data_IF_298835547511
#
_entry.id   IF_298835547511
#
_cell.length_a   1.000
_cell.length_b   1.000
_cell.length_c   1.000
_cell.angle_alpha   90.00
_cell.angle_beta   90.00
_cell.angle_gamma   90.00
#
_symmetry.space_group_name_H-M   'P 1'
#
loop_
_entity.id
_entity.type
_entity.pdbx_description
1 polymer ?
#
# COMPACT_ATOMS: atom_id res chain seq x y z
N UNK A 1 -56.77 6.18 -51.23
CA UNK A 1 -57.27 7.27 -50.30
C UNK A 1 -56.59 6.86 -48.34
N UNK A 2 -55.88 7.90 -48.05
CA UNK A 2 -55.57 7.79 -46.56
C UNK A 2 -54.79 7.28 -46.13
N UNK A 3 -53.88 6.98 -45.03
CA UNK A 3 -53.41 8.80 -45.20
C UNK A 3 -52.11 7.97 -43.62
N UNK A 4 -50.61 8.86 -43.81
CA UNK A 4 -49.60 8.48 -43.49
C UNK A 4 -49.68 9.57 -42.11
N UNK A 5 -49.03 8.44 -41.32
CA UNK A 5 -48.75 8.88 -39.98
C UNK A 5 -47.78 8.49 -39.24
N UNK A 6 -46.44 9.62 -39.41
CA UNK A 6 -45.38 9.05 -38.30
C UNK A 6 -45.02 9.48 -36.93
N UNK A 7 -44.46 8.28 -36.69
CA UNK A 7 -44.16 8.73 -34.74
C UNK A 7 -42.30 8.78 -35.00
N UNK A 8 -42.83 10.41 -34.33
CA UNK A 8 -40.90 10.59 -33.88
C UNK A 8 -40.26 10.07 -32.35
N UNK A 9 -39.05 10.26 -32.77
CA UNK A 9 -38.23 9.42 -31.82
C UNK A 9 -37.72 10.59 -31.23
N UNK A 10 -38.11 10.22 -30.37
CA UNK A 10 -37.82 11.37 -29.05
C UNK A 10 -36.42 11.03 -28.75
N UNK A 11 -35.70 11.91 -28.43
CA UNK A 11 -33.94 12.44 -28.11
C UNK A 11 -34.03 12.47 -26.81
N UNK A 12 -33.37 11.54 -25.88
CA UNK A 12 -33.17 11.53 -24.40
C UNK A 12 -31.83 12.49 -24.28
N UNK A 13 -32.23 13.64 -23.30
CA UNK A 13 -30.94 14.50 -23.03
C UNK A 13 -29.51 13.99 -22.26
N UNK A 14 -28.38 14.44 -22.60
CA UNK A 14 -26.96 13.60 -21.80
C UNK A 14 -27.09 14.38 -20.19
N UNK A 15 -26.78 13.45 -19.20
CA UNK A 15 -26.62 14.82 -17.93
C UNK A 15 -25.70 15.73 -17.65
N UNK A 16 -25.71 16.94 -17.39
CA UNK A 16 -24.87 18.10 -17.54
C UNK A 16 -23.91 17.75 -16.80
N UNK A 17 -22.25 17.93 -16.86
CA UNK A 17 -21.19 17.52 -15.66
C UNK A 17 -21.50 18.39 -14.41
N UNK A 18 -21.28 17.51 -13.53
CA UNK A 18 -21.12 18.33 -12.04
C UNK A 18 -20.02 19.08 -12.04
N UNK A 19 -19.54 20.69 -12.00
CA UNK A 19 -18.50 21.00 -11.68
C UNK A 19 -17.93 20.94 -9.94
N UNK A 20 -16.77 20.60 -10.06
CA UNK A 20 -16.66 20.01 -8.26
C UNK A 20 -15.47 21.21 -8.61
N UNK A 21 -15.72 22.15 -7.80
CA UNK A 21 -15.11 23.36 -7.08
C UNK A 21 -13.35 23.22 -6.49
N UNK A 22 -12.80 22.43 -6.54
CA UNK A 22 -11.33 22.31 -5.65
C UNK A 22 -10.51 24.08 -5.89
N UNK A 23 -11.15 24.40 -4.63
CA UNK A 23 -9.88 26.03 -4.19
C UNK A 23 -8.44 25.27 -4.09
N UNK A 24 -8.04 25.40 -5.02
CA UNK A 24 -6.31 25.29 -4.83
C UNK A 24 -5.94 26.29 -4.03
N UNK A 25 -5.00 25.62 -2.99
CA UNK A 25 -3.90 26.22 -2.33
C UNK A 25 -2.62 26.36 -3.42
N UNK A 26 -2.03 27.20 -3.85
CA UNK A 26 -0.90 27.11 -4.40
C UNK A 26 -0.28 27.39 -3.43
N UNK A 27 0.86 26.78 -3.33
CA UNK A 27 2.29 27.18 -2.55
C UNK A 27 3.58 27.45 -3.30
N UNK A 28 3.25 28.82 -3.80
CA UNK A 28 4.78 28.86 -4.89
C UNK A 28 6.09 29.23 -4.25
N UNK A 29 7.55 28.50 -4.97
CA UNK A 29 8.76 28.46 -4.51
C UNK A 29 9.07 29.74 -4.92
N UNK A 30 9.24 31.03 -3.93
CA UNK A 30 10.36 31.60 -3.94
C UNK A 30 10.74 32.98 -3.15
N UNK A 31 11.95 32.78 -2.33
CA UNK A 31 12.32 34.02 -1.63
C UNK A 31 13.10 33.63 -0.57
N UNK A 32 14.34 34.10 -0.29
CA UNK A 32 15.50 34.82 -1.23
C UNK A 32 17.01 34.31 -0.72
N UNK A 33 17.23 34.77 -1.95
CA UNK A 33 19.16 34.63 -1.44
C UNK A 33 19.22 36.08 -1.50
N UNK A 34 20.77 35.95 -0.54
CA UNK A 34 21.22 37.49 -0.68
C UNK A 34 21.30 37.63 0.95
N UNK A 35 22.60 37.76 1.50
CA UNK A 35 22.94 38.58 1.76
C UNK A 35 24.95 38.12 2.96
N UNK A 36 25.60 38.51 1.82
CA UNK A 36 26.86 39.95 2.70
C UNK A 36 27.68 38.61 3.11
N UNK A 37 28.83 38.32 2.49
CA UNK A 37 30.71 37.98 2.65
C UNK A 37 30.63 39.32 3.67
N UNK A 38 31.67 39.13 4.70
CA UNK A 38 32.65 39.56 5.09
C UNK A 38 33.71 38.94 5.77
N UNK A 39 34.80 38.96 5.63
CA UNK A 39 36.13 39.04 5.49
C UNK A 39 36.98 38.92 6.79
N UNK A 40 37.74 37.64 7.31
CA UNK A 40 39.05 37.91 7.96
C UNK A 40 38.78 36.53 8.53
N UNK A 41 39.85 35.85 8.88
CA UNK A 41 41.50 35.53 8.62
C UNK A 41 41.84 34.31 8.56
N UNK A 42 43.18 34.18 7.76
CA UNK A 42 43.66 32.83 8.02
C UNK A 42 44.55 32.47 8.93
N UNK A 43 44.45 31.24 9.63
CA UNK A 43 45.67 30.57 10.34
C UNK A 43 45.92 29.36 9.86
N UNK A 44 46.62 28.94 9.49
CA UNK A 44 47.62 27.02 9.25
C UNK A 44 47.55 26.55 10.48
N UNK A 45 47.12 25.41 11.13
CA UNK A 45 47.97 24.77 11.56
C UNK A 45 47.36 22.83 11.25
N UNK A 46 48.17 22.09 10.15
CA UNK A 46 49.04 20.71 10.77
C UNK A 46 47.74 19.73 10.80
N UNK A 47 47.60 18.44 10.27
CA UNK A 47 48.17 17.36 10.24
C UNK A 47 47.79 16.59 11.93
N UNK A 48 46.76 16.11 11.64
CA UNK A 48 46.36 14.52 12.30
C UNK A 48 44.99 13.80 11.92
N UNK A 49 45.52 12.75 11.16
CA UNK A 49 45.21 11.58 11.10
C UNK A 49 44.03 11.31 12.43
N UNK A 50 42.50 11.10 11.63
CA UNK A 50 41.35 10.95 12.63
C UNK A 50 40.30 10.65 11.69
N UNK A 51 40.40 8.94 11.43
CA UNK A 51 39.86 7.87 11.17
C UNK A 51 38.27 8.12 11.42
N UNK A 52 37.69 9.09 10.74
CA UNK A 52 36.12 8.99 10.67
C UNK A 52 35.29 8.00 11.02
N UNK A 53 34.98 7.30 11.38
CA UNK A 53 33.71 6.00 11.69
C UNK A 53 32.64 6.49 10.76
N UNK A 54 33.00 5.30 9.76
CA UNK A 54 32.00 5.18 8.61
C UNK A 54 30.37 5.20 9.35
N UNK A 55 29.74 6.33 8.64
CA UNK A 55 28.35 6.64 9.29
C UNK A 55 27.70 5.49 8.28
N UNK A 56 27.35 4.03 9.12
CA UNK A 56 26.27 3.09 8.59
C UNK A 56 24.78 4.05 8.59
N UNK A 57 24.52 3.93 6.99
CA UNK A 57 23.27 4.26 6.90
C UNK A 57 22.45 3.69 7.82
N UNK A 58 21.14 3.66 8.06
CA UNK A 58 20.47 3.49 9.14
C UNK A 58 19.39 2.57 7.55
N UNK A 59 19.68 1.16 8.05
CA UNK A 59 18.81 0.47 7.29
C UNK A 59 17.31 0.85 7.79
N UNK A 60 16.50 0.65 7.06
CA UNK A 60 14.99 1.40 7.76
C UNK A 60 14.75 0.22 8.96
N UNK A 61 14.86 0.46 9.78
CA UNK A 61 14.36 -0.28 11.06
C UNK A 61 13.03 0.04 11.47
N UNK A 62 11.76 -0.77 10.57
CA UNK A 62 10.94 -1.38 10.91
C UNK A 62 10.60 -1.90 12.48
N UNK A 63 11.05 -0.68 13.15
CA UNK A 63 11.23 -1.08 14.78
C UNK A 63 9.68 -0.11 15.76
N UNK A 64 9.58 -1.93 16.12
CA UNK A 64 8.31 -2.07 17.64
C UNK A 64 6.92 -1.41 17.17
N UNK A 65 6.33 -2.31 17.60
CA UNK A 65 4.82 -2.41 17.57
C UNK A 65 3.87 -2.39 16.68
N UNK A 66 2.71 -3.54 16.15
CA UNK A 66 2.08 -4.07 15.44
C UNK A 66 2.52 -4.02 13.75
N UNK A 67 2.87 -3.43 13.26
CA UNK A 67 3.02 -3.02 11.68
C UNK A 67 3.45 -4.49 11.04
N UNK A 68 2.38 -4.96 10.64
CA UNK A 68 1.93 -6.70 10.31
C UNK A 68 2.15 -6.84 8.76
N UNK A 69 1.65 -5.53 8.10
CA UNK A 69 1.54 -5.41 6.26
C UNK A 69 0.94 -4.81 5.87
N UNK A 70 1.20 -4.52 4.57
CA UNK A 70 0.38 -3.25 4.06
C UNK A 70 -1.11 -3.74 3.90
N UNK A 71 -1.72 -2.85 4.35
CA UNK A 71 -3.25 -3.13 4.32
C UNK A 71 -3.75 -1.91 4.21
N UNK A 72 -5.53 -2.13 3.72
CA UNK A 72 -6.91 -1.33 4.33
C UNK A 72 -7.74 -1.84 4.78
N UNK A 73 -8.32 -1.13 5.52
CA UNK A 73 -9.85 -1.54 6.25
C UNK A 73 -10.76 -1.60 5.70
N UNK A 74 -11.55 -2.68 6.72
CA UNK A 74 -12.92 -3.28 5.99
C UNK A 74 -13.71 -1.63 5.57
N UNK A 75 -14.62 -1.92 4.19
CA UNK A 75 -15.42 -0.85 3.21
C UNK A 75 -14.51 -0.16 2.61
N UNK A 76 -13.09 -0.28 2.69
CA UNK A 76 -12.41 0.80 1.48
C UNK A 76 -13.22 0.50 0.25
N UNK A 77 -13.22 1.67 -0.85
CA UNK A 77 -13.79 1.76 -2.23
C UNK A 77 -12.98 1.33 -2.77
N UNK A 78 -12.88 0.30 -3.48
CA UNK A 78 -11.81 -0.30 -4.97
C UNK A 78 -12.82 -0.04 -6.22
N UNK A 79 -11.79 0.57 -6.85
CA UNK A 79 -12.14 1.20 -8.70
C UNK A 79 -12.18 0.07 -9.16
N UNK A 80 -13.54 -0.29 -9.58
CA UNK A 80 -13.17 -1.56 -11.19
C UNK A 80 -12.80 -0.77 -12.39
N UNK A 81 -12.77 -2.11 -13.07
CA UNK A 81 -12.41 -1.08 -14.68
C UNK A 81 -13.67 -0.64 -15.08
N UNK A 82 -14.84 -0.67 -14.94
CA UNK A 82 -16.24 -0.33 -15.01
C UNK A 82 -16.39 0.97 -14.92
N UNK A 83 -14.83 1.66 -13.65
CA UNK A 83 -15.64 2.77 -13.30
C UNK A 83 -16.50 3.05 -12.01
N UNK A 84 -17.28 1.74 -12.13
CA UNK A 84 -18.02 1.52 -10.66
C UNK A 84 -16.65 1.34 -9.23
N UNK A 85 -17.42 1.23 -8.40
CA UNK A 85 -16.50 0.86 -6.57
C UNK A 85 -17.18 -0.43 -6.20
N UNK A 86 -16.44 -0.99 -5.51
CA UNK A 86 -16.77 -2.47 -4.45
C UNK A 86 -15.86 -1.97 -3.65
N UNK A 87 -16.85 -2.12 -2.56
CA UNK A 87 -16.02 -2.04 -1.35
C UNK A 87 -15.08 -3.76 -0.91
N UNK A 88 -13.80 -3.32 -0.36
CA UNK A 88 -12.61 -3.81 -0.20
C UNK A 88 -13.26 -5.71 -0.05
N UNK A 89 -13.70 -5.75 0.99
CA UNK A 89 -13.94 -7.51 1.79
C UNK A 89 -15.58 -7.77 0.52
N UNK A 90 -15.88 -7.12 -0.29
CA UNK A 90 -16.90 -7.65 -1.55
C UNK A 90 -16.03 -7.84 -2.71
N UNK A 91 -14.81 -7.21 -3.10
CA UNK A 91 -13.69 -7.54 -3.99
C UNK A 91 -13.56 -9.31 -4.22
N UNK A 92 -13.71 -9.83 -5.44
CA UNK A 92 -13.18 -11.22 -5.69
C UNK A 92 -12.39 -11.33 -6.73
N UNK A 93 -11.86 -12.38 -6.37
CA UNK A 93 -10.94 -13.12 -7.30
C UNK A 93 -11.42 -13.09 -8.53
N UNK A 94 -10.62 -12.69 -9.73
CA UNK A 94 -11.59 -12.56 -11.37
C UNK A 94 -11.89 -11.03 -11.23
N UNK A 95 -11.91 -10.45 -10.58
CA UNK A 95 -12.55 -9.04 -10.32
C UNK A 95 -11.76 -8.29 -11.09
N UNK A 96 -11.64 -7.13 -11.88
CA UNK A 96 -10.93 -6.28 -12.86
C UNK A 96 -10.53 -4.88 -12.13
N UNK A 97 -9.95 -4.65 -11.15
CA UNK A 97 -9.29 -3.41 -11.07
C UNK A 97 -8.60 -2.00 -11.44
N UNK A 98 -8.54 -0.96 -11.42
CA UNK A 98 -7.92 -0.01 -12.12
C UNK A 98 -6.43 -0.08 -11.57
N UNK A 99 -5.76 0.21 -12.62
CA UNK A 99 -4.41 0.54 -12.11
C UNK A 99 -3.54 1.44 -13.18
N UNK A 100 -2.66 2.04 -12.31
CA UNK A 100 -1.68 2.99 -13.50
C UNK A 100 -1.19 2.34 -14.66
N UNK A 101 -1.14 1.02 -15.15
CA UNK A 101 -0.89 0.38 -16.12
C UNK A 101 -2.35 0.15 -16.79
N UNK A 102 -3.48 0.30 -16.48
CA UNK A 102 -4.83 -0.35 -16.93
C UNK A 102 -5.32 -0.86 -16.29
N UNK A 103 -6.55 -1.89 -16.70
CA UNK A 103 -7.40 -2.62 -15.61
C UNK A 103 -6.21 -4.37 -15.61
N UNK A 104 -6.71 -4.43 -14.42
CA UNK A 104 -5.58 -5.88 -14.29
C UNK A 104 -6.60 -6.94 -13.62
N UNK A 105 -6.52 -7.84 -13.34
CA UNK A 105 -7.26 -9.26 -12.68
C UNK A 105 -7.40 -9.23 -11.68
N UNK A 106 -7.62 -9.30 -10.59
CA UNK A 106 -7.64 -9.83 -9.25
C UNK A 106 -7.60 -10.97 -8.81
N UNK A 107 -6.36 -11.80 -8.20
CA UNK A 107 -6.14 -13.12 -8.30
C UNK A 107 -6.52 -13.83 -6.48
N UNK A 108 -6.04 -12.49 -5.80
CA UNK A 108 -6.11 -13.36 -4.97
C UNK A 108 -6.76 -11.38 -3.66
N UNK A 109 -6.76 -12.32 -2.55
CA UNK A 109 -7.22 -11.18 -1.69
C UNK A 109 -6.75 -11.69 -0.41
N UNK A 110 -5.94 -11.04 0.81
CA UNK A 110 -5.81 -11.52 1.86
C UNK A 110 -6.59 -10.63 2.95
N UNK A 111 -7.13 -11.45 4.02
CA UNK A 111 -7.53 -10.87 4.92
C UNK A 111 -6.66 -10.89 6.40
N UNK A 112 -7.06 -10.20 7.25
CA UNK A 112 -6.65 -10.53 9.00
C UNK A 112 -7.39 -9.53 9.30
N UNK A 113 -7.53 -9.95 10.76
CA UNK A 113 -8.23 -9.26 11.84
C UNK A 113 -7.51 -8.76 12.73
N UNK A 114 -7.32 -7.43 12.82
CA UNK A 114 -6.37 -6.91 13.83
C UNK A 114 -7.13 -6.25 14.82
N UNK A 115 -6.92 -5.87 16.76
CA UNK A 115 -6.87 -5.41 17.46
C UNK A 115 -5.95 -4.32 17.53
N UNK A 116 -6.70 -3.31 17.95
CA UNK A 116 -6.58 -2.04 18.55
C UNK A 116 -4.80 -1.61 17.57
N UNK A 117 -5.27 -1.71 16.01
CA UNK A 117 -3.73 -1.44 15.47
C UNK A 117 -3.64 0.24 15.08
N UNK A 118 -3.00 0.67 14.79
CA UNK A 118 -2.61 2.08 14.16
C UNK A 118 -2.77 2.00 12.63
N UNK A 119 -3.77 2.45 12.49
CA UNK A 119 -4.28 3.11 10.39
C UNK A 119 -3.91 4.67 10.87
N UNK A 120 -3.57 4.86 9.48
CA UNK A 120 -3.72 6.52 8.95
C UNK A 120 -4.75 6.72 8.40
N UNK A 121 -5.52 7.56 8.24
CA UNK A 121 -6.91 8.31 7.16
C UNK A 121 -6.26 9.03 6.31
N UNK A 122 -6.79 9.15 5.27
CA UNK A 122 -6.07 9.81 3.94
C UNK A 122 -7.15 10.31 3.25
N UNK A 123 -8.17 11.24 3.68
CA UNK A 123 -9.82 11.34 3.06
C UNK A 123 -10.35 10.24 3.16
N UNK A 124 -11.16 9.60 2.31
CA UNK A 124 -11.75 8.40 2.80
C UNK A 124 -11.70 7.29 3.42
N UNK A 125 -10.34 6.95 3.06
CA UNK A 125 -8.72 5.29 3.27
C UNK A 125 -8.55 5.51 4.25
N UNK A 126 -8.85 4.39 4.97
CA UNK A 126 -8.44 3.97 6.38
C UNK A 126 -7.21 2.79 5.81
N UNK A 127 -5.78 3.23 6.01
CA UNK A 127 -4.95 2.29 5.86
C UNK A 127 -3.68 1.98 7.00
N UNK A 128 -3.26 0.97 6.53
CA UNK A 128 -2.02 0.89 7.62
C UNK A 128 -0.94 2.15 7.54
N UNK A 129 -0.35 2.20 8.84
CA UNK A 129 1.19 3.22 8.73
C UNK A 129 1.97 3.17 7.53
N UNK A 130 2.22 2.24 7.44
CA UNK A 130 3.52 1.75 6.43
C UNK A 130 2.87 1.22 4.90
N UNK A 131 1.69 1.46 4.07
CA UNK A 131 1.25 1.17 3.70
C UNK A 131 1.87 1.78 2.48
N UNK A 132 2.29 1.38 1.24
CA UNK A 132 3.21 2.43 0.02
C UNK A 132 1.76 3.17 -0.85
N UNK A 133 1.70 4.21 -0.83
CA UNK A 133 0.60 4.89 -1.25
C UNK A 133 0.69 6.41 -2.07
N UNK A 134 0.28 6.65 -3.39
CA UNK A 134 0.74 7.83 -4.23
C UNK A 134 -0.91 8.68 -4.67
N UNK A 135 -0.81 10.34 -4.68
CA UNK A 135 -1.33 10.65 -5.00
C UNK A 135 -1.77 11.29 -6.77
N UNK A 136 -0.82 11.15 -7.02
CA UNK A 136 -0.40 11.31 -8.66
C UNK A 136 -0.38 9.97 -9.24
N UNK A 137 0.40 8.53 -8.47
CA UNK A 137 0.60 7.63 -9.33
C UNK A 137 2.52 8.10 -9.45
N UNK A 138 2.93 9.11 -8.96
CA UNK A 138 4.31 9.74 -9.78
C UNK A 138 5.10 8.91 -7.72
N UNK A 139 4.69 10.43 -6.92
CA UNK A 139 5.66 10.20 -5.64
C UNK A 139 4.66 9.35 -4.38
N UNK A 140 5.09 8.53 -4.12
CA UNK A 140 4.94 7.42 -2.97
C UNK A 140 5.56 7.89 -2.03
N UNK A 141 4.92 7.40 -0.99
CA UNK A 141 4.69 8.07 0.28
C UNK A 141 3.98 6.99 1.35
N UNK A 142 4.65 6.64 3.10
CA UNK A 142 3.72 6.09 3.71
C UNK A 142 3.11 7.02 4.25
N UNK A 143 1.92 6.26 4.54
CA UNK A 143 0.76 6.85 5.28
C UNK A 143 0.92 7.99 6.67
N UNK A 144 2.11 7.04 7.69
CA UNK A 144 2.19 7.68 9.12
C UNK A 144 2.75 9.38 8.21
N UNK A 145 3.73 9.44 7.90
CA UNK A 145 4.57 10.67 6.89
C UNK A 145 3.24 11.64 6.69
N UNK A 146 2.49 11.25 6.20
CA UNK A 146 1.21 12.02 5.79
C UNK A 146 0.34 12.45 6.21
N UNK A 147 -0.18 12.22 7.71
CA UNK A 147 -1.15 12.60 8.47
C UNK A 147 -0.77 12.53 10.33
N UNK A 148 -0.89 13.48 11.06
CA UNK A 148 -1.09 13.47 12.47
C UNK A 148 -1.54 13.20 13.45
N UNK A 149 -2.90 12.41 13.05
CA UNK A 149 -4.24 11.64 13.64
C UNK A 149 -4.07 10.17 12.96
N UNK A 150 -3.45 9.55 13.95
CA UNK A 150 -3.78 8.30 13.65
C UNK A 150 -5.08 7.73 14.11
N UNK A 151 -5.18 6.61 13.93
CA UNK A 151 -6.54 6.11 14.64
C UNK A 151 -6.05 4.65 14.97
N UNK A 152 -6.85 4.14 16.00
CA UNK A 152 -7.35 2.91 16.65
C UNK A 152 -8.20 2.08 15.93
N UNK A 153 -7.96 1.31 15.58
CA UNK A 153 -8.55 0.63 14.68
C UNK A 153 -8.59 -1.45 15.18
N UNK A 154 -9.88 -1.54 14.91
CA UNK A 154 -10.47 -3.06 15.46
C UNK A 154 -11.46 -3.61 14.59
N UNK A 155 -11.13 -4.63 14.01
CA UNK A 155 -11.85 -5.46 12.30
C UNK A 155 -10.75 -5.43 11.43
N UNK A 156 -11.31 -6.02 10.39
CA UNK A 156 -11.01 -6.75 8.96
C UNK A 156 -9.68 -5.65 8.84
N UNK A 157 -8.57 -6.06 8.15
CA UNK A 157 -7.86 -5.53 7.52
C UNK A 157 -8.24 -6.39 6.12
N UNK A 158 -7.02 -5.94 4.63
CA UNK A 158 -7.22 -6.64 3.60
C UNK A 158 -5.86 -6.02 3.04
N UNK A 159 -5.21 -6.90 2.02
CA UNK A 159 -4.35 -6.96 0.58
C UNK A 159 -4.95 -7.26 -0.51
N UNK A 160 -4.58 -6.75 -1.41
CA UNK A 160 -4.99 -7.24 -3.06
C UNK A 160 -3.66 -7.86 -3.27
N UNK A 161 -3.80 -8.86 -4.31
CA UNK A 161 -2.93 -9.33 -5.32
C UNK A 161 -3.66 -9.93 -6.87
N UNK A 162 -2.57 -9.01 -7.75
CA UNK A 162 -2.86 -9.19 -8.77
C UNK A 162 -2.21 -10.13 -9.56
N UNK A 163 -2.69 -10.13 -11.09
CA UNK A 163 -2.00 -11.02 -12.02
C UNK A 163 -0.80 -10.27 -12.00
N UNK A 164 0.04 -11.29 -12.69
CA UNK A 164 1.52 -11.17 -12.78
C UNK A 164 1.73 -10.62 -13.72
N UNK A 165 2.22 -9.26 -13.99
CA UNK A 165 2.93 -8.66 -14.78
C UNK A 165 4.16 -7.83 -14.53
N UNK A 166 5.13 -7.47 -15.32
CA UNK A 166 6.36 -6.99 -15.11
C UNK A 166 6.69 -5.40 -14.64
N UNK A 167 5.85 -4.92 -14.79
CA UNK A 167 5.89 -3.36 -14.61
C UNK A 167 5.15 -3.23 -13.63
N UNK A 168 5.67 -2.70 -12.52
CA UNK A 168 5.61 -2.19 -10.63
C UNK A 168 3.93 -1.17 -10.92
N UNK A 169 3.56 -0.52 -11.97
CA UNK A 169 2.19 0.31 -12.19
C UNK A 169 1.44 -0.81 -12.54
N UNK A 170 1.53 -1.74 -12.67
CA UNK A 170 0.50 -3.04 -12.80
C UNK A 170 0.10 -3.45 -11.31
N UNK A 171 0.63 -3.26 -10.68
CA UNK A 171 0.54 -3.59 -9.25
C UNK A 171 0.37 -2.66 -8.26
N UNK A 172 -0.61 -1.75 -8.83
CA UNK A 172 -1.24 -0.67 -7.99
C UNK A 172 -2.66 -0.73 -8.07
N UNK A 173 -3.51 0.21 -6.97
CA UNK A 173 -5.24 -0.24 -7.34
C UNK A 173 -5.41 1.15 -6.68
N UNK A 174 -6.11 1.56 -7.41
CA UNK A 174 -7.08 3.22 -7.21
C UNK A 174 -8.30 2.49 -6.25
N UNK A 175 -8.12 3.47 -4.74
CA UNK A 175 -8.71 3.29 -3.59
C UNK A 175 -9.57 4.65 -3.47
N UNK A 176 -10.59 4.59 -3.08
CA UNK A 176 -11.21 6.24 -3.11
C UNK A 176 -10.26 7.46 -3.51
N UNK A 177 -9.61 7.39 -4.99
CA UNK A 177 -9.17 8.38 -5.69
C UNK A 177 -7.89 8.56 -4.99
N UNK A 178 -7.06 7.80 -4.40
CA UNK A 178 -5.38 7.49 -3.50
C UNK A 178 -5.16 6.36 -4.36
N UNK A 179 -3.82 5.89 -5.02
CA UNK A 179 -2.97 5.13 -5.83
C UNK A 179 -2.40 4.10 -4.97
N UNK A 180 -2.40 3.12 -4.70
CA UNK A 180 -1.42 2.24 -3.26
C UNK A 180 -0.88 0.75 -4.09
N UNK A 181 0.20 0.46 -3.58
CA UNK A 181 0.81 -0.81 -3.96
C UNK A 181 0.42 -2.06 -3.61
N UNK A 182 0.15 -2.49 -4.52
CA UNK A 182 -0.99 -4.08 -4.01
C UNK A 182 0.47 -5.49 -3.99
N UNK A 183 0.35 -6.00 -3.44
CA UNK A 183 1.10 -7.23 -3.06
C UNK A 183 1.95 -8.01 -4.80
N UNK A 184 2.96 -8.06 -4.47
CA UNK A 184 4.02 -8.79 -5.56
C UNK A 184 4.86 -7.96 -6.22
N UNK A 185 4.32 -6.52 -6.08
CA UNK A 185 4.73 -5.76 -6.99
C UNK A 185 5.93 -5.30 -7.77
N UNK A 186 7.01 -6.33 -7.53
CA UNK A 186 8.34 -6.46 -8.11
C UNK A 186 9.35 -5.35 -8.11
N UNK A 187 9.39 -4.42 -7.15
CA UNK A 187 10.12 -3.80 -6.05
C UNK A 187 10.96 -4.32 -5.14
N UNK A 188 11.90 -5.39 -5.13
CA UNK A 188 12.27 -6.12 -3.98
C UNK A 188 13.46 -5.53 -3.46
N UNK A 189 14.07 -3.94 -4.11
CA UNK A 189 15.34 -3.49 -3.38
C UNK A 189 15.20 -2.26 -3.81
N UNK A 190 16.37 -1.50 -2.67
CA UNK A 190 15.79 0.24 -3.14
C UNK A 190 17.10 -0.32 -4.29
N UNK A 191 16.61 0.79 -5.32
CA UNK A 191 17.07 1.01 -6.35
C UNK A 191 17.53 2.22 -5.84
N UNK A 192 18.93 2.56 -6.19
CA UNK A 192 19.85 3.94 -6.53
C UNK A 192 19.82 4.63 -7.43
N UNK A 193 19.33 3.71 -8.79
CA UNK A 193 19.08 4.44 -9.66
C UNK A 193 17.13 4.91 -9.77
N UNK A 194 16.67 5.91 -9.60
CA UNK A 194 15.70 6.52 -9.92
C UNK A 194 14.92 6.18 -11.44
N UNK A 195 13.75 5.53 -10.96
CA UNK A 195 12.85 5.59 -11.86
C UNK A 195 11.89 6.85 -11.69
N UNK A 196 12.54 7.67 -12.56
CA UNK A 196 12.03 9.12 -12.72
C UNK A 196 13.16 10.23 -13.91
N UNK A 197 12.53 10.28 -14.99
CA UNK A 197 13.68 11.13 -16.24
C UNK A 197 13.91 11.95 -15.88
N UNK A 198 14.51 12.32 -14.70
CA UNK A 198 15.32 14.00 -14.39
C UNK A 198 16.28 13.74 -13.89
N UNK A 199 17.24 14.22 -15.26
CA UNK A 199 18.62 14.36 -14.78
C UNK A 199 19.18 14.79 -13.20
N UNK A 200 20.13 14.50 -12.62
CA UNK A 200 21.06 15.01 -11.60
C UNK A 200 20.08 14.80 -10.00
N UNK A 201 19.29 13.87 -9.74
CA UNK A 201 18.41 14.01 -8.21
C UNK A 201 19.55 12.51 -7.64
N UNK A 202 19.75 12.93 -6.30
CA UNK A 202 20.46 11.98 -5.57
C UNK A 202 18.74 10.77 -5.90
N UNK A 203 19.39 9.35 -5.96
CA UNK A 203 18.64 8.47 -5.95
C UNK A 203 17.59 8.23 -4.65
N UNK A 204 16.07 9.08 -4.38
CA UNK A 204 15.14 8.67 -3.28
C UNK A 204 14.85 7.15 -3.67
N UNK A 205 15.15 6.15 -2.22
CA UNK A 205 15.20 5.25 -2.17
C UNK A 205 13.43 4.96 -2.63
N UNK A 206 12.83 3.87 -2.99
CA UNK A 206 11.68 3.75 -3.62
C UNK A 206 10.90 3.19 -2.67
N UNK A 207 9.52 3.94 -2.05
CA UNK A 207 9.26 3.58 -0.45
C UNK A 207 8.26 2.01 -0.93
N UNK A 208 8.04 1.89 -1.65
CA UNK A 208 7.44 0.59 -2.19
C UNK A 208 8.57 -0.94 -2.31
N UNK A 209 9.77 -0.46 -2.01
CA UNK A 209 10.89 -1.40 -1.86
C UNK A 209 10.54 -2.37 -0.57
N UNK A 210 10.43 -3.79 -0.69
CA UNK A 210 10.55 -5.04 0.39
C UNK A 210 10.90 -5.94 -0.77
N UNK A 211 11.76 -6.68 0.14
CA UNK A 211 12.17 -8.25 -0.18
C UNK A 211 10.94 -8.92 -0.56
N UNK A 212 10.07 -8.92 0.17
CA UNK A 212 8.92 -10.26 0.41
C UNK A 212 7.74 -9.50 -0.47
N UNK A 213 7.35 -8.39 0.27
CA UNK A 213 5.99 -7.59 -0.92
C UNK A 213 6.02 -7.45 -2.10
N UNK A 214 6.97 -7.14 -2.68
CA UNK A 214 7.80 -6.86 -4.14
C UNK A 214 7.70 -8.06 -4.92
N UNK A 215 7.83 -9.46 -4.23
CA UNK A 215 8.30 -10.78 -5.09
C UNK A 215 7.14 -11.53 -4.70
N UNK A 216 6.80 -11.26 -6.30
CA UNK A 216 5.52 -11.66 -7.12
C UNK A 216 5.48 -13.37 -6.50
N UNK A 217 6.74 -14.12 -6.78
CA UNK A 217 6.47 -15.76 -6.43
C UNK A 217 6.57 -16.02 -5.10
N UNK A 218 7.36 -15.38 -4.46
CA UNK A 218 7.62 -15.79 -2.74
C UNK A 218 6.12 -15.10 -2.17
N UNK A 219 5.16 -14.19 -2.64
CA UNK A 219 4.18 -14.12 -1.78
C UNK A 219 3.07 -15.44 -2.66
N UNK A 220 2.93 -15.53 -3.64
CA UNK A 220 2.03 -16.73 -4.33
C UNK A 220 2.31 -17.65 -3.68
N UNK A 221 3.72 -18.17 -3.44
CA UNK A 221 4.23 -19.43 -2.29
C UNK A 221 3.71 -19.76 -1.33
N UNK A 222 3.46 -18.39 -0.57
CA UNK A 222 2.92 -18.48 1.01
C UNK A 222 1.73 -18.06 1.14
N UNK A 223 0.93 -17.40 -0.04
CA UNK A 223 -0.34 -17.70 -0.43
C UNK A 223 -1.26 -18.85 -0.48
N UNK A 224 -0.59 -19.59 -0.67
CA UNK A 224 -1.18 -20.69 -1.51
C UNK A 224 -1.21 -21.66 0.00
N UNK A 225 -0.61 -21.87 1.21
CA UNK A 225 -0.67 -22.35 2.15
C UNK A 225 -1.65 -21.84 3.23
N UNK A 226 -2.01 -21.12 2.80
CA UNK A 226 -3.73 -19.73 3.78
C UNK A 226 -4.84 -20.65 3.53
N UNK A 227 -5.45 -20.47 4.42
CA UNK A 227 -6.81 -21.37 4.55
C UNK A 227 -7.57 -20.07 3.89
N UNK A 228 -8.31 -20.17 2.43
CA UNK A 228 -9.35 -19.74 2.23
C UNK A 228 -10.76 -19.28 2.99
N UNK A 229 -11.52 -18.36 3.76
CA UNK A 229 -12.73 -17.96 4.11
C UNK A 229 -13.44 -16.89 3.28
N UNK A 230 -14.38 -16.77 2.81
CA UNK A 230 -15.52 -16.07 2.08
C UNK A 230 -14.73 -15.22 0.69
N UNK A 231 -13.87 -16.53 0.03
CA UNK A 231 -13.51 -15.39 -1.06
C UNK A 231 -11.92 -14.21 -0.59
N UNK A 232 -11.45 -14.82 0.23
CA UNK A 232 -10.39 -13.91 0.50
C UNK A 232 -9.47 -14.87 1.23
N UNK A 233 -7.99 -15.01 1.51
CA UNK A 233 -6.65 -15.71 2.24
C UNK A 233 -6.87 -15.13 3.35
N UNK A 234 -6.59 -16.12 4.65
CA UNK A 234 -6.69 -15.81 6.02
C UNK A 234 -5.39 -15.71 6.21
N UNK A 235 -5.26 -14.84 6.61
CA UNK A 235 -4.00 -14.97 7.81
C UNK A 235 -3.60 -14.21 9.10
N UNK A 236 -2.70 -14.52 9.80
CA UNK A 236 -2.60 -14.07 11.40
C UNK A 236 -1.11 -13.04 11.79
N UNK A 237 -1.07 -12.11 11.03
CA UNK A 237 0.17 -11.13 10.69
C UNK A 237 1.23 -11.77 10.10
N UNK A 238 2.06 -11.31 9.96
CA UNK A 238 3.40 -11.63 9.47
C UNK A 238 4.90 -12.72 10.10
N UNK A 239 5.19 -13.28 9.59
CA UNK A 239 6.41 -13.74 9.86
C UNK A 239 8.07 -13.01 9.55
N UNK A 240 8.80 -12.93 10.13
CA UNK A 240 10.01 -12.36 9.91
C UNK A 240 11.18 -12.72 9.72
N UNK A 241 12.35 -12.52 8.76
CA UNK A 241 13.52 -13.13 9.13
C UNK A 241 14.27 -12.42 10.35
N UNK A 242 14.89 -13.28 10.79
CA UNK A 242 15.28 -13.15 12.55
C UNK A 242 16.84 -11.93 12.68
N UNK A 243 17.77 -12.25 11.36
CA UNK A 243 18.64 -11.27 10.79
C UNK A 243 18.55 -10.11 10.52
N UNK A 244 17.50 -10.06 9.42
CA UNK A 244 17.14 -8.33 9.20
C UNK A 244 16.19 -7.84 9.48
N UNK A 245 15.34 -8.68 10.50
CA UNK A 245 13.76 -7.70 10.56
C UNK A 245 12.77 -7.50 9.88
N UNK A 246 12.73 -8.44 8.32
CA UNK A 246 12.38 -7.96 7.37
C UNK A 246 10.93 -9.01 7.39
N UNK A 247 9.91 -8.33 7.05
CA UNK A 247 8.59 -9.27 6.32
C UNK A 247 9.22 -10.22 5.52
N UNK A 248 9.00 -12.11 5.87
CA UNK A 248 9.29 -13.03 5.11
C UNK A 248 8.34 -14.24 4.19
N UNK A 249 7.05 -13.76 5.20
CA UNK A 249 5.81 -14.54 5.11
C UNK A 249 4.71 -14.07 5.89
N UNK A 250 3.73 -14.96 5.81
CA UNK A 250 2.60 -14.75 6.80
C UNK A 250 2.50 -15.70 7.53
N UNK A 251 1.75 -15.14 8.90
CA UNK A 251 1.65 -16.27 9.56
C UNK A 251 0.32 -17.01 9.76
N UNK A 252 0.35 -18.66 9.82
CA UNK A 252 -0.58 -19.26 9.35
C UNK A 252 -1.77 -19.56 10.98
N UNK A 253 -2.64 -20.24 10.87
CA UNK A 253 -3.33 -20.40 12.07
C UNK A 253 -2.16 -21.84 12.90
N UNK A 254 -2.46 -21.24 14.25
CA UNK A 254 -1.84 -22.63 14.75
C UNK A 254 -3.17 -23.57 14.51
N UNK A 255 -2.58 -25.43 14.13
CA UNK A 255 -3.18 -26.19 13.88
C UNK A 255 -3.57 -26.37 15.75
N UNK A 256 -4.72 -26.61 16.14
CA UNK A 256 -5.04 -26.97 17.51
C UNK A 256 -4.31 -28.55 17.37
N UNK A 257 -3.59 -28.20 18.36
CA UNK A 257 -3.02 -29.61 18.91
C UNK A 257 -4.15 -30.42 19.34
N UNK A 258 -4.61 -31.52 18.73
CA UNK A 258 -5.44 -32.56 19.18
C UNK A 258 -4.94 -32.69 20.40
N UNK A 259 -5.71 -31.95 21.37
CA UNK A 259 -5.96 -32.30 23.04
C UNK A 259 -6.75 -33.48 23.34
N UNK A 260 -6.46 -34.86 22.87
CA UNK A 260 -6.46 -36.13 23.47
C UNK A 260 -6.13 -36.65 25.06
N UNK A 261 -7.21 -36.31 25.76
CA UNK A 261 -7.43 -36.38 27.21
C UNK A 261 -8.56 -36.95 27.80
N UNK A 262 -9.06 -37.64 27.63
CA UNK A 262 -10.59 -38.33 27.67
C UNK A 262 -10.46 -37.71 29.57
N UNK A 263 -11.09 -37.27 30.11
CA UNK A 263 -11.36 -37.56 31.49
C UNK A 263 -12.59 -38.71 31.48
N UNK A 264 -12.04 -39.66 32.39
CA UNK A 264 -13.04 -40.48 32.44
C UNK A 264 -14.32 -40.09 33.56
N UNK A 265 -15.55 -39.85 33.29
CA UNK A 265 -16.49 -39.69 34.42
C UNK A 265 -16.60 -40.78 35.09
N UNK A 266 -16.38 -40.16 36.38
CA UNK A 266 -16.78 -41.21 37.60
C UNK A 266 -18.11 -40.40 37.87
N UNK A 267 -19.14 -41.83 37.72
CA UNK A 267 -20.19 -41.58 38.22
C UNK A 267 -20.39 -42.22 39.55
N UNK A 268 -20.56 -42.11 40.78
CA UNK A 268 -20.53 -42.59 41.59
C UNK A 268 -22.00 -43.50 41.98
N UNK A 269 -21.05 -44.63 42.78
CA UNK A 269 -22.33 -45.63 43.60
C UNK A 269 -21.34 -45.89 44.74
#
# INVERSE_FOLDING_TARGET
>A
MHKCNGTRAQKGDAPRPVKHNFKGQTLSPRNAMDRTLDRRKATDNDDRDSRAPEMTTPSSRSGGGGGGGACFAHGTPVALESGSTVEIQDLRSGSTVQTLAGPRLVVGLLRNYVENDVLCRLGDVLVTAWHPVSFDGVLWYFPVHLTVDPIMYTGDVYSILLEADGSPFAHTVLVAGLWAATLGHGITHLTTTGGGGGEGGEGVDDVRAHPFFGDYVLVCEKIAVLRPVNGAYQYYGVTRDQRTGLVNGFRQARAKTDGGGDQPYNSAL
#
